data_IF_017890787604
#
_entry.id   IF_017890787604
#
_cell.length_a   1.000
_cell.length_b   1.000
_cell.length_c   1.000
_cell.angle_alpha   90.00
_cell.angle_beta   90.00
_cell.angle_gamma   90.00
#
_symmetry.space_group_name_H-M   'P 1'
#
loop_
_entity.id
_entity.type
_entity.pdbx_description
1 polymer ?
#
# COMPACT_ATOMS: atom_id res chain seq x y z
N UNK A 1 -10.44 11.30 16.79
CA UNK A 1 -9.55 9.88 15.48
C UNK A 1 -10.65 9.02 15.38
N UNK A 2 -11.11 9.06 14.23
CA UNK A 2 -12.17 7.72 13.32
C UNK A 2 -11.55 6.57 13.81
N UNK A 3 -11.97 5.53 14.52
CA UNK A 3 -11.29 4.53 14.39
C UNK A 3 -12.87 3.41 13.58
N UNK A 4 -12.13 2.81 12.22
CA UNK A 4 -12.52 1.69 11.79
C UNK A 4 -13.30 0.25 12.56
N UNK A 5 -13.90 0.44 12.84
CA UNK A 5 -14.38 -1.01 13.39
C UNK A 5 -15.52 -1.82 12.83
N UNK A 6 -14.97 -2.64 11.84
CA UNK A 6 -15.34 -3.17 10.92
C UNK A 6 -14.97 -4.59 10.50
N UNK A 7 -15.68 -5.17 9.34
CA UNK A 7 -15.19 -6.43 8.62
C UNK A 7 -13.87 -5.42 7.21
N UNK A 8 -12.46 -5.87 7.38
CA UNK A 8 -11.50 -5.31 6.71
C UNK A 8 -12.10 -4.48 5.09
N UNK A 9 -12.43 -3.50 5.09
CA UNK A 9 -12.64 -2.89 3.64
C UNK A 9 -12.19 -3.68 2.38
N UNK A 10 -10.69 -3.77 2.41
CA UNK A 10 -10.03 -3.97 1.31
C UNK A 10 -10.06 -5.23 1.24
N UNK A 11 -10.03 -6.49 2.32
CA UNK A 11 -10.31 -7.72 1.53
C UNK A 11 -11.82 -8.00 1.41
N UNK A 12 -12.86 -7.36 1.80
CA UNK A 12 -14.14 -7.26 1.33
C UNK A 12 -14.17 -6.63 0.05
N UNK A 13 -13.45 -5.68 -0.18
CA UNK A 13 -13.46 -5.21 -1.85
C UNK A 13 -12.94 -6.33 -2.29
N UNK A 14 -11.63 -6.51 -2.36
CA UNK A 14 -10.89 -8.29 -3.05
C UNK A 14 -11.53 -9.33 -3.52
N UNK A 15 -12.52 -9.77 -2.35
CA UNK A 15 -13.67 -10.47 -2.82
C UNK A 15 -14.45 -10.35 -3.20
N UNK A 16 -15.19 -9.30 -3.54
CA UNK A 16 -16.46 -8.59 -4.61
C UNK A 16 -15.71 -8.36 -5.88
N UNK A 17 -14.74 -7.87 -6.14
CA UNK A 17 -13.96 -8.46 -7.40
C UNK A 17 -14.04 -9.37 -7.86
N UNK A 18 -13.24 -10.69 -7.07
CA UNK A 18 -12.89 -11.86 -7.67
C UNK A 18 -14.73 -12.49 -7.83
N UNK A 19 -15.02 -12.03 -7.28
CA UNK A 19 -16.61 -12.73 -7.45
C UNK A 19 -16.87 -12.41 -8.87
N UNK A 20 -16.71 -10.86 -9.19
CA UNK A 20 -17.39 -10.27 -10.54
C UNK A 20 -16.61 -10.87 -11.37
N UNK A 21 -15.27 -11.10 -11.29
CA UNK A 21 -14.23 -12.43 -12.67
C UNK A 21 -15.01 -13.38 -12.58
N UNK A 22 -15.53 -14.20 -11.97
CA UNK A 22 -15.86 -15.53 -11.92
C UNK A 22 -17.15 -15.90 -12.66
N UNK A 23 -17.95 -14.56 -12.57
CA UNK A 23 -19.40 -14.09 -12.94
C UNK A 23 -19.59 -12.81 -13.33
N UNK A 24 -19.13 -12.54 -14.69
CA UNK A 24 -19.21 -11.04 -15.25
C UNK A 24 -20.96 -11.03 -15.64
N UNK A 25 -21.60 -11.92 -15.50
CA UNK A 25 -23.66 -11.28 -15.34
C UNK A 25 -23.85 -10.39 -14.18
N UNK A 26 -23.08 -10.35 -13.59
CA UNK A 26 -23.09 -9.17 -12.45
C UNK A 26 -23.01 -7.59 -12.44
N UNK A 27 -23.86 -7.52 -13.90
CA UNK A 27 -23.88 -6.49 -15.14
C UNK A 27 -23.99 -4.69 -14.58
N UNK A 28 -23.29 -4.02 -14.91
CA UNK A 28 -23.51 -2.73 -14.72
C UNK A 28 -22.73 -1.95 -13.47
N UNK A 29 -21.75 -3.09 -12.89
CA UNK A 29 -21.26 -1.80 -11.81
C UNK A 29 -19.85 -0.98 -12.36
N UNK A 30 -19.25 -0.09 -11.88
CA UNK A 30 -17.79 0.47 -12.08
C UNK A 30 -16.74 -0.02 -11.91
N UNK A 31 -17.05 -1.02 -11.22
CA UNK A 31 -15.87 -1.93 -11.11
C UNK A 31 -15.79 -3.36 -12.19
N UNK A 32 -17.17 -3.61 -12.55
CA UNK A 32 -17.04 -4.78 -14.11
C UNK A 32 -16.88 -3.84 -14.79
N UNK A 33 -16.95 -2.24 -15.23
CA UNK A 33 -16.59 -1.90 -16.76
C UNK A 33 -14.95 -1.63 -16.34
N UNK A 34 -14.39 -1.82 -15.33
CA UNK A 34 -13.08 -1.31 -15.65
C UNK A 34 -12.12 -2.67 -15.52
N UNK A 35 -12.53 -3.38 -15.07
CA UNK A 35 -12.15 -5.16 -14.78
C UNK A 35 -12.62 -5.45 -16.90
N UNK A 36 -13.39 -4.71 -17.28
CA UNK A 36 -13.63 -5.27 -18.76
C UNK A 36 -12.56 -4.28 -20.02
N UNK A 37 -12.31 -3.35 -19.04
CA UNK A 37 -11.07 -2.15 -20.25
C UNK A 37 -9.96 -2.96 -19.76
N UNK A 38 -9.38 -3.99 -18.88
CA UNK A 38 -8.32 -4.89 -19.09
C UNK A 38 -7.22 -4.19 -18.32
N UNK A 39 -5.92 -4.66 -18.16
CA UNK A 39 -4.93 -4.38 -17.01
C UNK A 39 -4.14 -3.11 -17.06
N UNK A 40 -4.69 -2.85 -18.57
CA UNK A 40 -3.21 -1.50 -18.89
C UNK A 40 -4.40 -0.33 -18.50
N UNK A 41 -5.49 -0.10 -18.15
CA UNK A 41 -6.76 1.09 -17.80
C UNK A 41 -6.53 0.84 -16.64
N UNK A 42 -6.28 -0.19 -15.58
CA UNK A 42 -6.84 -0.81 -14.71
C UNK A 42 -5.04 -0.15 -13.85
N UNK A 43 -4.13 0.00 -14.29
CA UNK A 43 -2.65 0.41 -13.92
C UNK A 43 -2.74 1.98 -14.45
N UNK A 44 -3.21 2.21 -15.49
CA UNK A 44 -4.02 3.83 -15.28
C UNK A 44 -4.43 4.32 -14.47
N UNK A 45 -5.37 3.81 -13.97
CA UNK A 45 -6.39 4.59 -13.08
C UNK A 45 -5.81 4.62 -11.96
N UNK A 46 -4.64 3.70 -11.37
CA UNK A 46 -3.60 3.55 -10.15
C UNK A 46 -2.79 4.97 -10.55
N UNK A 47 -2.17 5.05 -11.37
CA UNK A 47 -1.33 6.13 -11.89
C UNK A 47 -2.05 7.56 -11.52
N UNK A 48 -2.90 7.76 -12.14
CA UNK A 48 -3.70 8.77 -11.79
C UNK A 48 -4.46 9.09 -10.67
N UNK A 49 -5.28 8.55 -9.95
CA UNK A 49 -5.22 8.39 -8.50
C UNK A 49 -3.95 9.07 -7.60
N UNK A 50 -2.94 8.30 -7.40
CA UNK A 50 -1.28 8.08 -7.00
C UNK A 50 -0.87 10.04 -7.05
N UNK A 51 -1.17 10.53 -8.51
CA UNK A 51 -1.06 12.02 -8.58
C UNK A 51 -2.09 12.71 -8.29
N UNK A 52 -3.57 12.59 -7.87
CA UNK A 52 -4.39 13.41 -7.46
C UNK A 52 -3.98 13.31 -6.19
N UNK A 53 -3.73 12.51 -5.55
CA UNK A 53 -3.58 12.33 -3.92
C UNK A 53 -2.26 13.24 -3.92
N UNK A 54 -1.12 13.08 -4.52
CA UNK A 54 0.17 14.21 -4.10
C UNK A 54 -0.32 15.63 -4.46
N UNK A 55 -1.27 15.62 -5.64
CA UNK A 55 -1.84 17.28 -5.51
C UNK A 55 -2.37 17.52 -4.55
N UNK A 56 -3.67 16.95 -4.29
CA UNK A 56 -4.44 17.49 -2.60
C UNK A 56 -3.07 17.61 -1.78
N UNK A 57 -2.70 16.85 -1.47
CA UNK A 57 -1.68 16.93 -0.53
C UNK A 57 -0.61 18.24 -0.32
N UNK A 58 -0.34 18.59 -1.33
CA UNK A 58 0.97 19.47 -1.61
C UNK A 58 -0.43 21.11 -1.52
N UNK A 59 -1.85 20.67 -2.13
CA UNK A 59 -2.67 21.83 -1.51
C UNK A 59 -2.73 22.26 0.29
N UNK A 60 -2.58 21.05 0.84
CA UNK A 60 -3.18 20.86 2.28
C UNK A 60 -4.71 20.49 2.39
N UNK A 61 -5.25 20.54 1.43
CA UNK A 61 -6.81 19.66 1.35
C UNK A 61 -6.81 18.35 2.16
N UNK A 62 -6.89 17.93 3.06
CA UNK A 62 -6.99 17.36 4.14
C UNK A 62 -7.90 16.12 3.36
N UNK A 63 -9.40 16.62 3.15
CA UNK A 63 -10.49 16.09 3.06
C UNK A 63 -10.11 15.57 1.46
N UNK A 64 -9.97 16.53 0.57
CA UNK A 64 -9.64 15.96 -0.91
C UNK A 64 -8.06 14.80 -1.00
N UNK A 65 -7.40 14.91 -0.17
CA UNK A 65 -6.43 13.51 -0.16
C UNK A 65 -6.92 12.27 0.50
N UNK A 66 -7.72 12.38 1.53
CA UNK A 66 -8.64 11.39 2.10
C UNK A 66 -9.53 10.91 1.12
N UNK A 67 -10.40 11.65 -0.07
CA UNK A 67 -11.39 10.73 -0.78
C UNK A 67 -10.08 10.35 -2.28
N UNK A 68 -9.23 10.79 -2.63
CA UNK A 68 -8.25 10.40 -3.53
C UNK A 68 -7.40 8.97 -2.87
N UNK A 69 -7.17 9.04 -1.28
CA UNK A 69 -6.77 8.01 -1.13
C UNK A 69 -7.51 6.93 -1.04
N UNK A 70 -8.77 6.92 -1.10
CA UNK A 70 -9.88 5.99 -0.61
C UNK A 70 -10.01 5.67 -2.23
N UNK A 71 -9.86 6.38 -3.37
CA UNK A 71 -10.30 5.91 -4.72
C UNK A 71 -8.89 5.21 -5.30
N UNK A 72 -7.59 5.80 -4.42
CA UNK A 72 -6.15 5.13 -4.80
C UNK A 72 -6.31 3.63 -4.44
N UNK A 73 -6.66 3.27 -3.41
CA UNK A 73 -6.87 2.03 -2.78
C UNK A 73 -7.92 1.25 -3.62
N UNK A 74 -8.71 1.88 -3.57
CA UNK A 74 -10.09 1.07 -4.49
C UNK A 74 -9.10 0.72 -5.58
N UNK A 75 -8.87 1.27 -6.56
CA UNK A 75 -7.61 1.42 -7.96
C UNK A 75 -7.08 0.47 -8.00
N UNK A 76 -6.08 0.36 -7.10
CA UNK A 76 -5.15 -0.68 -6.78
C UNK A 76 -5.30 -2.07 -6.07
N UNK A 77 -6.74 -2.47 -5.43
CA UNK A 77 -7.09 -3.06 -4.68
C UNK A 77 -7.48 -4.39 -6.68
N UNK A 78 -8.20 -3.10 -7.35
CA UNK A 78 -8.86 -4.09 -8.41
C UNK A 78 -7.56 -4.46 -9.39
N UNK A 79 -6.73 -3.75 -9.75
CA UNK A 79 -5.75 -3.87 -10.16
C UNK A 79 -4.92 -5.27 -9.72
N UNK A 80 -4.37 -5.08 -8.57
CA UNK A 80 -3.72 -6.67 -8.10
C UNK A 80 -4.60 -7.50 -8.06
N UNK A 81 -6.28 -7.39 -7.44
CA UNK A 81 -7.09 -8.74 -7.79
C UNK A 81 -7.05 -9.33 -9.75
N UNK A 82 -6.45 -8.28 -10.64
CA UNK A 82 -6.01 -9.28 -11.68
C UNK A 82 -4.65 -10.19 -12.14
N UNK A 83 -3.80 -9.77 -10.90
CA UNK A 83 -2.72 -10.46 -10.88
C UNK A 83 -3.03 -11.68 -9.72
N UNK A 84 -4.22 -11.77 -8.79
CA UNK A 84 -4.24 -12.78 -7.93
C UNK A 84 -3.63 -12.33 -6.83
N UNK A 85 -3.51 -10.91 -6.79
CA UNK A 85 -2.58 -10.74 -5.70
C UNK A 85 -3.82 -10.01 -4.65
N UNK A 86 -3.82 -10.80 -3.07
CA UNK A 86 -4.54 -10.20 -2.28
C UNK A 86 -4.24 -8.99 -1.37
N UNK A 87 -4.73 -8.17 -1.08
CA UNK A 87 -4.45 -7.28 0.41
C UNK A 87 -3.70 -7.88 1.24
N UNK A 88 -4.00 -8.91 1.81
CA UNK A 88 -3.55 -9.95 2.54
C UNK A 88 -2.35 -10.40 2.27
N UNK A 89 -1.78 -10.58 1.16
CA UNK A 89 -0.25 -10.77 1.09
C UNK A 89 0.51 -9.21 0.67
N UNK A 90 0.11 -8.35 0.44
CA UNK A 90 0.28 -6.66 0.85
C UNK A 90 1.00 -6.28 1.83
N UNK A 91 -0.24 -6.89 2.61
CA UNK A 91 0.00 -6.24 4.71
C UNK A 91 1.27 -7.42 4.95
N UNK A 92 1.38 -8.59 4.62
CA UNK A 92 2.23 -9.58 5.27
C UNK A 92 3.64 -8.97 4.93
N UNK A 93 3.58 -8.50 3.43
CA UNK A 93 5.08 -8.05 3.09
C UNK A 93 5.52 -7.40 3.74
N UNK A 94 4.75 -6.03 3.93
CA UNK A 94 4.47 -5.14 4.72
C UNK A 94 5.06 -5.18 6.49
N UNK A 95 4.44 -6.33 6.77
CA UNK A 95 4.96 -6.73 8.46
C UNK A 95 6.01 -7.35 8.56
N UNK A 96 6.29 -8.23 6.78
CA UNK A 96 7.87 -8.86 7.05
C UNK A 96 8.96 -7.44 6.76
N UNK A 97 8.99 -6.60 6.58
CA UNK A 97 9.46 -5.38 6.41
C UNK A 97 9.99 -4.80 7.55
N UNK A 98 8.53 -4.12 8.28
CA UNK A 98 8.59 -4.09 9.99
C UNK A 98 9.41 -4.40 10.84
N UNK A 99 9.31 -6.19 10.64
CA UNK A 99 10.00 -7.07 11.52
C UNK A 99 11.37 -7.16 11.01
N UNK A 100 11.57 -7.26 9.88
CA UNK A 100 13.40 -7.16 9.93
C UNK A 100 14.37 -5.75 9.64
N UNK A 101 13.64 -5.23 9.37
CA UNK A 101 14.38 -3.22 9.35
C UNK A 101 13.89 -2.45 10.08
N UNK A 102 12.36 -2.46 10.96
CA UNK A 102 11.82 -1.37 10.89
C UNK A 102 10.77 -0.47 9.77
N UNK A 103 9.60 0.23 10.13
CA UNK A 103 8.47 0.71 8.60
C UNK A 103 9.15 1.00 8.29
N UNK A 104 10.11 2.31 8.25
CA UNK A 104 10.77 3.15 7.54
C UNK A 104 11.67 2.71 6.71
N UNK A 105 12.66 1.49 6.58
CA UNK A 105 13.43 0.82 6.12
C UNK A 105 12.99 -0.13 5.03
N UNK A 106 12.98 -0.26 3.63
CA UNK A 106 13.37 -1.00 2.47
C UNK A 106 14.31 -2.03 2.47
N UNK A 107 13.59 -3.52 2.48
CA UNK A 107 14.34 -4.88 2.46
C UNK A 107 15.34 -4.23 1.10
N UNK A 108 16.55 -4.76 0.92
CA UNK A 108 17.23 -4.44 0.01
C UNK A 108 17.09 -5.49 -1.27
N UNK A 109 16.84 -5.44 -2.40
CA UNK A 109 16.38 -5.92 -3.29
C UNK A 109 17.98 -6.74 -3.94
N UNK A 110 17.40 -7.95 -4.61
CA UNK A 110 18.56 -9.21 -4.78
C UNK A 110 20.22 -8.72 -5.56
N UNK A 111 19.98 -7.08 -6.40
CA UNK A 111 20.70 -6.79 -7.12
C UNK A 111 21.54 -5.65 -6.31
N UNK A 112 20.49 -4.82 -5.04
CA UNK A 112 21.33 -4.05 -3.94
C UNK A 112 22.65 -3.97 -3.52
N UNK A 113 23.45 -3.15 -3.04
CA UNK A 113 24.76 -3.27 -2.58
C UNK A 113 24.25 -3.57 -1.39
N UNK A 114 25.59 -4.91 -0.84
CA UNK A 114 25.11 -4.98 0.76
C UNK A 114 25.18 -3.93 1.68
N UNK A 115 24.41 -3.71 2.55
CA UNK A 115 24.66 -2.83 3.86
C UNK A 115 25.50 -2.63 4.68
N UNK A 116 26.07 -2.02 4.72
CA UNK A 116 27.33 -1.67 5.67
C UNK A 116 26.82 -2.07 6.81
N UNK A 117 27.48 -2.89 7.55
CA UNK A 117 27.68 -2.93 8.89
C UNK A 117 27.55 -1.82 9.91
N UNK A 118 26.71 -1.69 10.92
CA UNK A 118 26.23 -0.60 11.77
C UNK A 118 27.99 -0.22 12.74
N UNK A 119 28.20 1.25 13.01
CA UNK A 119 29.91 1.75 13.14
C UNK A 119 29.42 0.95 14.16
N UNK A 120 30.67 0.57 15.29
CA UNK A 120 30.30 0.29 16.67
C UNK A 120 30.52 1.54 17.67
N UNK A 121 29.22 1.10 18.23
CA UNK A 121 29.21 2.04 19.33
C UNK A 121 29.97 2.33 20.16
N UNK A 122 30.65 3.27 20.12
CA UNK A 122 31.73 3.80 20.85
C UNK A 122 31.30 4.28 22.35
N UNK A 123 30.98 3.20 23.09
CA UNK A 123 30.88 3.24 24.59
C UNK A 123 31.90 4.42 24.96
N UNK A 124 31.09 5.45 25.59
CA UNK A 124 31.91 7.10 26.35
C UNK A 124 32.22 6.66 27.37
N UNK A 125 34.11 6.14 27.73
CA UNK A 125 34.66 5.54 29.01
C UNK A 125 34.18 7.25 30.09
N UNK A 126 32.94 6.81 30.31
CA UNK A 126 32.65 7.19 32.12
C UNK A 126 33.60 7.81 32.63
N UNK A 127 34.73 9.08 32.45
CA UNK A 127 36.15 9.63 33.35
C UNK A 127 35.29 9.08 35.03
N UNK A 128 35.35 8.43 35.46
CA UNK A 128 35.28 8.34 37.39
C UNK A 128 36.16 9.58 37.80
N UNK A 129 35.13 10.51 38.65
CA UNK A 129 35.26 11.73 39.28
C UNK A 129 35.98 10.85 40.42
N UNK A 130 37.44 11.04 40.51
CA UNK A 130 38.09 11.26 41.94
C UNK A 130 37.49 12.32 42.47
N UNK A 131 37.29 12.11 44.16
CA UNK A 131 37.44 13.28 45.09
C UNK A 131 36.78 12.73 45.97
#
# INVERSE_FOLDING_TARGET
>A
MVHYIGPDPLRALYEAVQALRRDPSMDGSRTAKLLAQGRARMARKVGEEAIEVAIEAMRGDRNATLMESADLLYNLVVLLSDLGISPDEVMAELRRRELAFGIAEKLPKADDPPVPAPAPVQQKRRKGTKG
#
